data_IF_447898702815
#
_entry.id   IF_447898702815
#
_cell.length_a   1.000
_cell.length_b   1.000
_cell.length_c   1.000
_cell.angle_alpha   90.00
_cell.angle_beta   90.00
_cell.angle_gamma   90.00
#
_symmetry.space_group_name_H-M   'P 1'
#
loop_
_entity.id
_entity.type
_entity.pdbx_description
1 polymer ?
#
# COMPACT_ATOMS: atom_id res chain seq x y z
N UNK A 1 -9.06 9.58 -14.46
CA UNK A 1 -10.56 10.00 -13.75
C UNK A 1 -10.38 9.94 -12.47
N UNK A 2 -10.10 8.83 -11.73
CA UNK A 2 -10.41 8.94 -10.13
C UNK A 2 -8.80 9.07 -9.67
N UNK A 3 -7.83 8.78 -9.90
CA UNK A 3 -6.39 9.53 -9.55
C UNK A 3 -6.39 10.82 -9.58
N UNK A 4 -6.63 11.80 -10.90
CA UNK A 4 -6.68 12.70 -11.08
C UNK A 4 -7.84 13.78 -9.88
N UNK A 5 -8.75 12.99 -9.58
CA UNK A 5 -9.52 13.49 -8.68
C UNK A 5 -9.33 13.20 -7.12
N UNK A 6 -8.21 12.56 -6.66
CA UNK A 6 -7.68 12.33 -5.84
C UNK A 6 -6.48 13.26 -5.57
N UNK A 7 -5.66 13.56 -6.39
CA UNK A 7 -4.17 14.45 -6.95
C UNK A 7 -5.01 15.55 -6.64
N UNK A 8 -6.08 16.10 -7.19
CA UNK A 8 -6.37 17.34 -6.68
C UNK A 8 -6.62 17.84 -5.67
N UNK A 9 -7.36 17.14 -5.03
CA UNK A 9 -7.88 17.03 -4.04
C UNK A 9 -6.19 17.17 -2.47
N UNK A 10 -5.48 16.24 -3.13
CA UNK A 10 -3.82 16.51 -2.38
C UNK A 10 -2.87 17.41 -2.94
N UNK A 11 -3.01 18.08 -3.63
CA UNK A 11 -2.08 19.01 -4.29
C UNK A 11 -2.59 20.41 -4.02
N UNK A 12 -3.73 20.49 -3.74
CA UNK A 12 -4.06 21.68 -2.39
C UNK A 12 -3.59 22.16 -1.22
N UNK A 13 -2.70 20.88 -0.81
CA UNK A 13 -2.03 20.72 0.49
C UNK A 13 -0.35 21.36 0.28
N UNK A 14 -0.35 22.46 0.45
CA UNK A 14 1.52 23.20 -0.16
C UNK A 14 2.51 22.41 1.13
N UNK A 15 2.23 21.15 0.98
CA UNK A 15 3.38 20.50 1.71
C UNK A 15 3.95 19.23 0.98
N UNK A 16 5.35 19.24 0.63
CA UNK A 16 6.47 18.82 -0.20
C UNK A 16 6.53 17.08 0.05
N UNK A 17 5.70 16.31 -0.04
CA UNK A 17 5.43 15.12 0.45
C UNK A 17 4.47 14.37 -0.21
N UNK A 18 3.92 14.73 -1.24
CA UNK A 18 2.82 14.40 -1.87
C UNK A 18 3.00 12.92 -2.80
N UNK A 19 4.54 12.44 -2.99
CA UNK A 19 4.76 11.66 -3.85
C UNK A 19 4.75 10.50 -2.84
N UNK A 20 5.35 10.70 -1.61
CA UNK A 20 5.12 9.62 -0.90
C UNK A 20 4.05 9.04 -0.07
N UNK A 21 2.94 10.47 0.18
CA UNK A 21 1.79 9.86 0.76
C UNK A 21 1.35 9.23 -0.47
N UNK A 22 1.28 9.46 -1.55
CA UNK A 22 0.70 8.76 -2.49
C UNK A 22 0.98 7.40 -2.78
N UNK A 23 2.46 7.30 -2.72
CA UNK A 23 2.89 5.70 -2.90
C UNK A 23 2.51 4.91 -1.95
N UNK A 24 2.48 5.93 -0.29
CA UNK A 24 2.64 4.56 0.78
C UNK A 24 0.83 4.50 0.66
N UNK A 25 -0.17 5.30 0.24
CA UNK A 25 -1.82 4.80 0.18
C UNK A 25 -2.06 4.03 -1.03
N UNK A 26 -1.01 4.02 -2.10
CA UNK A 26 -1.23 3.65 -2.77
C UNK A 26 -1.10 2.07 -2.58
N UNK A 27 0.22 1.68 -2.09
CA UNK A 27 1.03 0.72 -1.81
C UNK A 27 0.66 -0.52 -0.58
N UNK A 28 -0.46 0.46 0.42
CA UNK A 28 -1.48 -0.11 1.80
C UNK A 28 -2.35 -0.15 1.17
N UNK A 29 -3.52 0.25 -0.10
CA UNK A 29 -4.12 -0.65 -0.70
C UNK A 29 -3.81 -2.18 -1.54
N UNK A 30 -2.70 -1.75 -2.27
CA UNK A 30 -2.67 -3.29 -2.70
C UNK A 30 -2.40 -4.23 -1.68
N UNK A 31 -1.29 -4.07 -0.82
CA UNK A 31 -0.59 -5.52 0.33
C UNK A 31 -2.16 -5.26 1.10
N UNK A 32 -3.16 -4.61 1.79
CA UNK A 32 -4.52 -4.74 2.06
C UNK A 32 -5.37 -5.98 0.79
N UNK A 33 -5.57 -5.54 -0.29
CA UNK A 33 -5.92 -6.76 -0.80
C UNK A 33 -5.70 -8.08 -1.46
N UNK A 34 -4.57 -8.01 -1.56
CA UNK A 34 -3.68 -9.29 -1.47
C UNK A 34 -3.30 -9.83 -0.34
N UNK A 35 -2.92 -9.22 0.59
CA UNK A 35 -3.38 -10.35 1.87
C UNK A 35 -5.07 -11.22 2.34
N UNK A 36 -6.12 -9.87 1.88
CA UNK A 36 -7.24 -10.48 1.70
C UNK A 36 -7.43 -12.38 0.90
N UNK A 37 -7.00 -11.68 0.17
CA UNK A 37 -6.80 -13.07 -1.50
C UNK A 37 -6.19 -14.05 -1.12
N UNK A 38 -5.24 -13.52 -0.31
CA UNK A 38 -4.27 -15.05 0.24
C UNK A 38 -4.49 -15.06 1.66
N UNK A 39 -6.07 -14.60 1.93
CA UNK A 39 -6.54 -15.41 3.57
C UNK A 39 -5.66 -15.52 4.92
N UNK A 40 -4.81 -13.79 4.65
CA UNK A 40 -3.84 -13.75 5.68
C UNK A 40 -2.33 -14.25 5.55
N UNK A 41 -2.11 -15.46 4.40
CA UNK A 41 -1.18 -16.19 4.08
C UNK A 41 -0.12 -15.54 3.96
N UNK A 42 0.99 -14.89 4.58
CA UNK A 42 1.69 -13.85 3.88
C UNK A 42 3.37 -14.50 2.93
N UNK A 43 3.42 -16.14 3.02
CA UNK A 43 4.34 -16.24 2.07
C UNK A 43 3.41 -16.28 0.87
N UNK A 44 2.14 -16.59 0.27
CA UNK A 44 1.52 -16.65 -0.53
C UNK A 44 1.38 -15.31 -1.18
N UNK A 45 0.90 -14.51 -0.31
CA UNK A 45 0.97 -12.68 -0.95
C UNK A 45 1.86 -12.27 -1.40
N UNK A 46 3.09 -12.56 -0.32
CA UNK A 46 4.62 -12.22 -1.10
C UNK A 46 5.25 -12.67 -2.44
N UNK A 47 4.47 -13.54 -2.98
CA UNK A 47 4.95 -14.40 -3.98
C UNK A 47 3.67 -13.77 -5.18
N UNK A 48 2.92 -13.18 -4.94
CA UNK A 48 2.06 -12.52 -5.84
C UNK A 48 2.10 -11.24 -5.86
N UNK A 49 2.74 -10.60 -5.08
CA UNK A 49 3.49 -9.27 -5.16
C UNK A 49 4.84 -9.54 -5.79
N UNK A 50 5.72 -10.15 -5.65
CA UNK A 50 6.82 -10.73 -6.48
C UNK A 50 7.61 -9.88 -5.38
N UNK A 51 7.44 -10.02 -4.08
CA UNK A 51 8.47 -9.12 -3.03
C UNK A 51 9.06 -10.54 -2.06
N UNK A 52 10.21 -10.26 -1.44
CA UNK A 52 10.68 -11.04 -0.36
C UNK A 52 9.45 -10.64 1.21
N UNK A 53 9.20 -11.92 1.27
CA UNK A 53 8.57 -11.99 2.78
C UNK A 53 8.57 -11.25 3.62
N UNK A 54 9.56 -11.20 4.20
CA UNK A 54 10.39 -10.30 4.92
C UNK A 54 10.20 -8.80 5.10
N UNK A 55 10.02 -8.52 3.76
CA UNK A 55 10.01 -7.41 2.93
C UNK A 55 8.46 -6.91 3.43
N UNK A 56 7.21 -7.50 3.13
CA UNK A 56 6.20 -7.56 2.67
C UNK A 56 5.30 -7.34 4.63
N UNK A 57 6.55 -8.59 5.20
CA UNK A 57 6.08 -8.24 7.09
C UNK A 57 6.41 -7.12 7.31
N UNK A 58 7.82 -6.36 7.24
CA UNK A 58 8.14 -5.02 7.33
C UNK A 58 6.97 -4.00 6.88
N UNK A 59 6.21 -4.09 5.55
CA UNK A 59 5.50 -3.11 5.53
C UNK A 59 4.16 -3.26 6.22
N UNK A 60 3.68 -4.64 5.80
CA UNK A 60 2.45 -4.81 6.92
C UNK A 60 2.52 -4.11 8.27
N UNK A 61 3.82 -4.34 9.19
CA UNK A 61 4.18 -3.77 10.39
C UNK A 61 3.91 -1.93 10.07
N UNK A 62 4.69 -1.22 8.73
CA UNK A 62 4.93 -0.11 8.92
C UNK A 62 3.23 0.26 8.41
N UNK A 63 2.62 -0.27 8.17
CA UNK A 63 1.05 0.42 7.57
C UNK A 63 0.16 -0.09 8.48
N UNK A 64 0.36 -0.94 9.59
CA UNK A 64 -0.04 -1.45 10.59
C UNK A 64 -1.90 -2.01 9.28
N UNK A 65 -1.52 -3.10 8.84
CA UNK A 65 -2.41 -3.62 8.03
C UNK A 65 -2.81 -4.73 9.08
N UNK A 66 -3.90 -4.49 9.66
CA UNK A 66 -4.77 -5.91 10.13
C UNK A 66 -5.14 -6.99 9.43
N UNK A 67 -4.05 -8.40 9.66
CA UNK A 67 -4.21 -9.64 8.41
C UNK A 67 -5.35 -10.44 9.31
#
# INVERSE_FOLDING_TARGET
EKLNKYLSQLSKLENGNLYENIITEVEKALINIIMKEAKGNQLKASKILGINRNTLRAKISQYKINI
#
